data_IF_840174914401
#
_entry.id   IF_840174914401
#
_cell.length_a   1.000
_cell.length_b   1.000
_cell.length_c   1.000
_cell.angle_alpha   90.00
_cell.angle_beta   90.00
_cell.angle_gamma   90.00
#
_symmetry.space_group_name_H-M   'P 1'
#
loop_
_entity.id
_entity.type
_entity.pdbx_description
1 polymer ?
#
# COMPACT_ATOMS: atom_id res chain seq x y z
N UNK A 1 4.63 23.16 -4.14
CA UNK A 1 4.46 21.67 -3.30
C UNK A 1 3.85 21.22 -4.13
N UNK A 2 4.17 19.48 -3.79
CA UNK A 2 3.69 18.65 -4.93
C UNK A 2 2.82 17.80 -4.81
N UNK A 3 1.86 17.84 -5.43
CA UNK A 3 0.63 16.84 -5.49
C UNK A 3 0.86 15.71 -4.38
N UNK A 4 -0.03 15.14 -3.86
CA UNK A 4 -0.10 13.70 -3.10
C UNK A 4 -0.43 12.83 -4.54
N UNK A 5 0.12 11.97 -4.53
CA UNK A 5 -0.25 10.51 -5.62
C UNK A 5 -0.26 9.19 -4.38
N UNK A 6 -1.12 8.40 -4.80
CA UNK A 6 -1.19 7.22 -4.14
C UNK A 6 -0.72 6.16 -5.10
N UNK A 7 0.36 5.47 -3.88
CA UNK A 7 1.28 4.28 -4.74
C UNK A 7 0.48 3.05 -4.13
N UNK A 8 0.79 2.21 -5.11
CA UNK A 8 0.12 1.06 -4.32
C UNK A 8 1.50 -0.33 -4.80
N UNK A 9 1.73 -1.10 -3.75
CA UNK A 9 3.15 -2.64 -3.41
C UNK A 9 2.44 -3.61 -2.72
N UNK A 10 3.25 -4.58 -3.49
CA UNK A 10 2.64 -5.62 -3.16
C UNK A 10 3.54 -6.04 -1.85
N UNK A 11 2.89 -7.05 -0.78
CA UNK A 11 3.78 -7.10 0.36
C UNK A 11 3.18 -8.85 1.11
N UNK A 12 3.51 -9.05 2.33
CA UNK A 12 3.19 -10.08 3.37
C UNK A 12 3.05 -9.55 4.80
N UNK A 13 1.84 -10.21 5.03
CA UNK A 13 1.83 -9.72 6.50
C UNK A 13 1.09 -10.93 7.56
N UNK A 14 2.37 -11.12 8.47
CA UNK A 14 1.43 -12.47 9.51
C UNK A 14 0.35 -12.12 9.86
N UNK A 15 0.27 -10.93 9.98
CA UNK A 15 -1.55 -10.90 10.65
C UNK A 15 -2.51 -11.03 9.26
N UNK A 16 -2.33 -10.75 8.11
CA UNK A 16 -3.23 -11.16 7.04
C UNK A 16 -3.86 -12.97 7.06
N UNK A 17 -5.43 -12.74 7.03
CA UNK A 17 -6.29 -14.00 6.91
C UNK A 17 -5.64 -14.89 5.69
N UNK A 18 -5.08 -16.28 5.61
CA UNK A 18 -4.80 -16.87 4.78
C UNK A 18 -5.26 -16.93 3.72
N UNK A 19 -5.29 -16.73 2.61
CA UNK A 19 -6.49 -17.27 1.33
C UNK A 19 -6.65 -18.46 1.16
N UNK A 20 -7.41 -19.27 0.48
CA UNK A 20 -7.76 -20.97 0.12
C UNK A 20 -6.47 -21.63 -0.01
N UNK A 21 -5.38 -21.15 -0.85
CA UNK A 21 -3.85 -21.59 -0.84
C UNK A 21 -3.10 -21.06 0.08
N UNK A 22 -3.13 -20.60 1.11
CA UNK A 22 -2.52 -20.29 2.37
C UNK A 22 -1.38 -19.10 1.88
N UNK A 23 -2.02 -18.43 1.05
CA UNK A 23 -1.25 -17.25 0.70
C UNK A 23 -1.16 -15.80 1.19
N UNK A 24 -0.12 -15.89 2.03
CA UNK A 24 -0.40 -13.87 2.53
C UNK A 24 -0.22 -13.02 2.16
N UNK A 25 -0.01 -12.94 0.92
CA UNK A 25 0.10 -11.97 0.12
C UNK A 25 -1.06 -10.62 0.39
N UNK A 26 0.19 -9.54 0.27
CA UNK A 26 -1.05 -8.15 0.71
C UNK A 26 -1.14 -7.10 -0.56
N UNK A 27 -2.21 -6.43 -0.89
CA UNK A 27 -1.85 -5.55 -1.25
C UNK A 27 -2.05 -4.22 -0.34
N UNK A 28 -0.75 -3.17 -0.71
CA UNK A 28 -0.69 -2.07 0.65
C UNK A 28 -0.85 -0.50 -0.61
N UNK A 29 -0.99 0.54 -0.12
CA UNK A 29 -1.53 1.36 -0.33
C UNK A 29 -0.95 2.79 0.44
N UNK A 30 -0.26 3.83 0.00
CA UNK A 30 -0.44 4.93 0.32
C UNK A 30 -0.68 6.09 -0.16
N UNK A 31 -0.77 7.34 0.03
CA UNK A 31 -0.54 8.98 -0.44
C UNK A 31 0.79 9.21 -0.11
N UNK A 32 1.34 9.80 -1.07
CA UNK A 32 2.83 10.27 -0.48
C UNK A 32 2.93 11.21 -2.08
N UNK A 33 4.29 11.95 -1.85
CA UNK A 33 4.52 12.72 -2.84
C UNK A 33 5.52 12.07 -3.99
N UNK A 34 6.09 11.14 -3.56
CA UNK A 34 6.87 10.55 -4.34
C UNK A 34 7.10 8.85 -4.04
N UNK A 35 7.51 7.89 -5.09
CA UNK A 35 8.27 6.83 -4.74
C UNK A 35 9.25 7.29 -3.39
N UNK A 36 10.08 7.85 -3.77
CA UNK A 36 10.99 7.58 -2.79
C UNK A 36 10.12 7.89 -1.45
N UNK A 37 9.14 9.06 -1.13
CA UNK A 37 8.41 9.21 0.29
C UNK A 37 7.48 7.64 0.65
N UNK A 38 6.90 7.48 -0.08
CA UNK A 38 6.17 6.06 -0.28
C UNK A 38 7.29 5.13 0.45
N UNK A 39 7.98 4.11 -0.29
CA UNK A 39 9.46 3.49 0.43
C UNK A 39 9.60 3.92 2.27
N UNK A 40 10.19 5.43 2.10
CA UNK A 40 10.30 5.81 3.30
C UNK A 40 9.06 5.00 4.51
N UNK A 41 8.30 5.58 3.73
CA UNK A 41 6.79 5.89 4.77
C UNK A 41 6.95 3.93 5.30
N UNK A 42 6.66 3.41 4.01
CA UNK A 42 6.83 1.94 4.26
C UNK A 42 7.88 1.05 5.29
N UNK A 43 8.98 2.17 5.56
CA UNK A 43 9.67 1.19 6.49
C UNK A 43 11.15 1.06 5.71
N UNK A 44 11.17 1.11 3.98
CA UNK A 44 12.32 0.69 3.40
C UNK A 44 13.07 1.84 3.32
N UNK A 45 14.24 1.44 2.70
CA UNK A 45 15.29 2.54 2.56
C UNK A 45 15.55 2.99 0.59
N UNK A 46 15.09 2.09 -0.34
CA UNK A 46 14.68 2.45 -1.53
C UNK A 46 13.29 1.65 -1.97
N UNK A 47 13.50 2.52 -2.84
CA UNK A 47 11.44 1.69 -3.67
C UNK A 47 11.82 0.59 -4.42
N UNK A 48 12.74 0.33 -4.85
CA UNK A 48 12.93 -1.08 -5.50
C UNK A 48 12.68 -2.16 -4.37
N UNK A 49 12.50 -2.04 -2.59
CA UNK A 49 12.56 -3.17 -1.62
C UNK A 49 10.95 -3.44 -1.76
N UNK A 50 9.89 -2.45 -2.72
CA UNK A 50 8.43 -2.68 -2.50
C UNK A 50 8.21 -3.61 -4.19
N UNK A 51 7.44 -4.60 -3.80
CA UNK A 51 7.51 -4.96 -4.92
C UNK A 51 6.47 -4.46 -5.55
N UNK A 52 6.51 -4.43 -6.87
CA UNK A 52 5.61 -3.65 -7.76
C UNK A 52 5.02 -2.23 -7.09
N UNK A 53 5.94 -1.53 -6.85
CA UNK A 53 5.43 -0.06 -6.27
C UNK A 53 5.42 0.67 -7.57
N UNK A 54 4.29 1.07 -7.62
CA UNK A 54 3.90 2.19 -8.45
C UNK A 54 2.61 3.03 -8.57
N UNK A 55 1.83 3.49 -9.23
CA UNK A 55 0.74 4.82 -8.88
C UNK A 55 -0.33 3.87 -9.39
N UNK A 56 -1.34 4.11 -8.44
CA UNK A 56 -2.07 3.46 -9.06
C UNK A 56 -3.82 4.17 -8.82
N UNK A 57 -4.24 3.99 -9.83
CA UNK A 57 -5.79 4.70 -10.72
C UNK A 57 -7.06 4.59 -10.25
N UNK A 58 -6.71 3.50 -9.47
CA UNK A 58 -7.86 2.98 -8.68
C UNK A 58 -9.31 3.75 -7.55
N UNK A 59 -10.30 3.75 -8.01
CA UNK A 59 -10.88 5.49 -7.33
C UNK A 59 -11.12 4.94 -5.98
N UNK A 60 -11.39 4.19 -5.36
CA UNK A 60 -11.38 3.37 -4.36
C UNK A 60 -10.13 3.68 -3.28
N UNK A 61 -9.06 3.50 -3.51
CA UNK A 61 -7.45 3.75 -3.08
C UNK A 61 -7.13 4.69 -3.18
N UNK A 62 -7.44 5.47 -3.70
CA UNK A 62 -7.18 7.07 -4.25
C UNK A 62 -8.34 7.21 -3.30
N UNK A 63 -9.26 7.46 -3.04
CA UNK A 63 -10.12 8.08 -2.26
C UNK A 63 -9.50 7.43 -0.55
N UNK A 64 -9.45 6.50 -0.20
CA UNK A 64 -8.79 5.89 0.91
C UNK A 64 -7.85 6.25 1.19
N UNK A 65 -6.65 6.31 0.29
CA UNK A 65 -5.43 7.06 0.99
C UNK A 65 -5.53 8.40 1.25
N UNK A 66 -6.23 9.12 0.31
CA UNK A 66 -5.86 10.62 -0.04
C UNK A 66 -6.63 10.93 1.70
N UNK A 67 -7.36 10.22 2.40
CA UNK A 67 -8.22 10.67 2.98
C UNK A 67 -7.36 10.66 4.67
N UNK A 68 -6.53 10.12 4.67
CA UNK A 68 -5.15 10.13 5.69
C UNK A 68 -3.59 10.02 5.13
N UNK A 69 -3.39 11.27 4.13
CA UNK A 69 -2.26 11.07 3.30
C UNK A 69 -0.80 10.84 4.92
N UNK A 70 -0.19 9.96 4.08
CA UNK A 70 1.27 9.34 4.99
C UNK A 70 0.77 8.28 5.25
N UNK A 71 -0.78 7.39 5.84
CA UNK A 71 -0.58 6.19 6.68
C UNK A 71 -0.70 4.72 5.48
N UNK A 72 -0.58 3.97 5.88
CA UNK A 72 -0.42 2.48 4.86
C UNK A 72 -1.18 2.13 5.30
N UNK A 73 -2.77 1.60 3.79
CA UNK A 73 -3.86 0.51 3.97
C UNK A 73 -3.41 -0.53 3.13
N UNK A 74 -3.88 -1.60 4.25
CA UNK A 74 -3.32 -2.75 3.39
C UNK A 74 -4.73 -3.87 3.26
N UNK A 75 -4.91 -4.78 2.53
CA UNK A 75 -6.02 -5.59 2.71
C UNK A 75 -5.07 -7.16 1.76
N UNK A 76 -5.38 -8.38 2.49
CA UNK A 76 -4.98 -9.44 1.95
C UNK A 76 -5.23 -9.19 0.32
N UNK A 77 -4.93 -9.38 -0.80
CA UNK A 77 -4.89 -9.73 -2.41
C UNK A 77 -5.36 -10.15 -2.63
N UNK A 78 -6.85 -10.93 -2.27
CA UNK A 78 -7.59 -11.10 -2.71
C UNK A 78 -9.09 -10.77 -2.54
N UNK A 79 -8.55 -9.67 -1.89
CA UNK A 79 -9.66 -8.65 -1.00
C UNK A 79 -9.77 -7.21 -1.03
N UNK A 80 -10.74 -6.46 -1.05
CA UNK A 80 -10.66 -4.99 -1.25
C UNK A 80 -11.19 -4.47 0.41
N UNK A 81 -10.83 -5.47 1.38
CA UNK A 81 -11.08 -4.81 2.57
C UNK A 81 -10.45 -4.20 3.78
N UNK A 82 -9.86 -2.97 2.76
CA UNK A 82 -8.12 -1.95 3.24
C UNK A 82 -8.45 -1.61 5.22
N UNK A 83 -7.20 -1.92 5.88
CA UNK A 83 -7.13 -1.42 6.98
C UNK A 83 -6.18 -0.85 6.93
N UNK A 84 -5.73 -0.16 7.99
CA UNK A 84 -4.90 1.25 8.51
C UNK A 84 -3.45 -0.04 9.06
N UNK A 85 -2.60 0.58 8.58
CA UNK A 85 -1.11 -0.68 9.05
C UNK A 85 -0.92 0.16 10.28
N UNK A 86 -0.55 -0.51 11.66
CA UNK A 86 -0.60 -0.01 12.83
C UNK A 86 1.75 -0.67 12.65
#
# INVERSE_FOLDING_TARGET
>A
MKPLKVFSWQSFRAECPPAPNGNLQTREIVAARSKAEAARIAGKKYPYELFNLGETGNSLELQLALSKPGVIFWTPINERNYREAK
#
